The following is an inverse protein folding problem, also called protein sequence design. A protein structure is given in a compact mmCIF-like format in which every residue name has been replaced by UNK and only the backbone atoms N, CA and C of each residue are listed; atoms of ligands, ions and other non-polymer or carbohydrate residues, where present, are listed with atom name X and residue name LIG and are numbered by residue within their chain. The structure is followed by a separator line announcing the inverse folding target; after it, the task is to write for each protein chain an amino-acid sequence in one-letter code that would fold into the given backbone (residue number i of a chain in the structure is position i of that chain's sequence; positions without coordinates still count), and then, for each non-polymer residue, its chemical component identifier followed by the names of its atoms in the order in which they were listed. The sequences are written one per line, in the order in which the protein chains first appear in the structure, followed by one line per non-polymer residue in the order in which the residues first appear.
data_IF_802816913254
#
_entry.id   IF_802816913254
#
_cell.length_a   1.000
_cell.length_b   1.000
_cell.length_c   1.000
_cell.angle_alpha   90.00
_cell.angle_beta   90.00
_cell.angle_gamma   90.00
#
_symmetry.space_group_name_H-M   'P 1'
#
loop_
_entity.id
_entity.type
_entity.pdbx_description
1 polymer ?
#
# COMPACT_ATOMS: atom_id res chain seq x y z
N UNK A 1 8.90 -4.61 2.35
CA UNK A 1 8.67 -3.92 1.08
C UNK A 1 10.07 -4.13 0.39
N UNK A 2 10.18 -4.40 -0.87
CA UNK A 2 10.99 -4.67 -1.58
C UNK A 2 11.30 -3.42 -2.33
N UNK A 3 11.96 -2.43 -2.68
CA UNK A 3 12.07 -1.00 -3.83
C UNK A 3 13.24 -2.07 -4.95
N UNK A 4 13.99 -2.75 -5.14
CA UNK A 4 14.63 -2.86 -6.08
C UNK A 4 13.68 -4.25 -6.85
N UNK A 5 12.82 -4.62 -6.17
CA UNK A 5 11.93 -5.72 -7.58
C UNK A 5 11.02 -4.48 -8.25
N UNK A 6 11.20 -3.70 -8.05
CA UNK A 6 10.14 -2.74 -8.84
C UNK A 6 10.43 -2.51 -9.93
N UNK A 7 11.98 -2.04 -10.35
CA UNK A 7 12.93 -1.71 -11.28
C UNK A 7 13.44 -3.25 -12.22
N UNK A 8 13.43 -3.84 -11.57
CA UNK A 8 13.61 -5.34 -12.20
C UNK A 8 12.36 -5.90 -13.11
N UNK A 9 11.19 -5.58 -12.34
CA UNK A 9 9.84 -6.21 -12.72
C UNK A 9 10.12 -5.61 -14.28
N UNK A 10 9.90 -4.65 -14.84
CA UNK A 10 9.45 -4.27 -15.96
C UNK A 10 10.81 -4.33 -17.19
N UNK A 11 12.11 -4.52 -16.92
CA UNK A 11 13.06 -4.97 -17.66
C UNK A 11 13.04 -6.67 -18.45
N UNK A 12 11.90 -7.78 -17.65
CA UNK A 12 11.42 -8.78 -17.52
C UNK A 12 10.94 -9.08 -18.86
N UNK A 13 9.52 -7.52 -18.56
CA UNK A 13 8.53 -7.51 -19.91
C UNK A 13 9.44 -6.79 -21.27
N UNK A 14 10.50 -6.44 -20.80
CA UNK A 14 10.72 -5.42 -22.02
C UNK A 14 12.05 -6.38 -23.00
N UNK A 15 12.66 -7.25 -22.12
CA UNK A 15 13.27 -8.51 -22.87
C UNK A 15 12.53 -9.57 -23.34
N UNK A 16 11.06 -9.66 -22.95
CA UNK A 16 9.92 -10.70 -23.90
C UNK A 16 9.29 -9.65 -24.51
N UNK A 17 8.76 -8.90 -24.99
CA UNK A 17 7.61 -8.21 -25.48
C UNK A 17 7.94 -6.95 -26.11
N UNK A 18 9.26 -6.42 -25.71
CA UNK A 18 9.49 -5.12 -26.41
C UNK A 18 9.37 -3.82 -25.82
N UNK A 19 9.55 -2.92 -26.13
CA UNK A 19 9.47 -1.58 -25.68
C UNK A 19 8.27 -0.70 -25.26
N UNK A 20 7.23 -1.35 -25.73
CA UNK A 20 5.61 -1.02 -25.31
C UNK A 20 5.62 -1.19 -23.76
N UNK A 21 5.92 -2.39 -23.96
CA UNK A 21 5.43 -3.46 -22.66
C UNK A 21 6.23 -2.84 -21.29
N UNK A 22 7.51 -2.08 -21.59
CA UNK A 22 7.98 -1.80 -20.65
C UNK A 22 7.57 -0.23 -20.63
N UNK A 23 6.98 0.81 -21.49
CA UNK A 23 6.35 2.07 -21.27
C UNK A 23 5.38 1.70 -20.50
N UNK A 24 4.52 0.67 -20.44
CA UNK A 24 3.08 0.41 -19.58
C UNK A 24 3.20 -0.18 -18.63
N UNK A 25 4.14 -0.67 -18.29
CA UNK A 25 4.56 -1.43 -16.65
C UNK A 25 5.26 -0.44 -16.02
N UNK A 26 6.36 0.66 -16.88
CA UNK A 26 6.98 1.76 -16.01
C UNK A 26 5.99 2.22 -15.45
N UNK A 27 4.59 3.04 -16.34
CA UNK A 27 3.62 4.18 -16.15
C UNK A 27 3.07 3.26 -14.96
N UNK A 28 2.17 2.33 -14.98
CA UNK A 28 1.78 1.64 -14.21
C UNK A 28 2.05 1.65 -12.75
N UNK A 29 3.59 1.22 -12.49
CA UNK A 29 4.53 1.33 -11.33
C UNK A 29 4.97 2.62 -10.75
N UNK A 30 4.90 3.55 -11.69
CA UNK A 30 5.68 4.61 -11.27
C UNK A 30 4.12 5.12 -10.66
N UNK A 31 2.72 4.99 -11.37
CA UNK A 31 1.75 5.55 -10.59
C UNK A 31 1.40 5.10 -9.33
N UNK A 32 1.71 3.69 -8.95
CA UNK A 32 1.31 2.56 -8.20
C UNK A 32 1.91 3.16 -6.86
N UNK A 33 3.61 3.45 -6.93
CA UNK A 33 4.55 4.26 -6.15
C UNK A 33 4.38 5.63 -5.82
N UNK A 34 3.97 6.22 -6.74
CA UNK A 34 3.18 7.89 -6.92
C UNK A 34 1.89 7.27 -5.51
N UNK A 35 0.83 7.22 -6.08
CA UNK A 35 -0.09 6.58 -5.20
C UNK A 35 0.45 6.30 -4.07
N UNK A 36 1.42 5.03 -3.65
CA UNK A 36 1.69 4.84 -2.69
C UNK A 36 2.70 5.24 -1.39
N UNK A 37 3.25 6.88 -2.12
CA UNK A 37 3.69 6.91 -1.10
C UNK A 37 2.82 8.80 -0.55
N UNK A 38 1.96 8.89 -1.19
CA UNK A 38 1.02 9.92 -0.56
C UNK A 38 0.11 8.61 -0.05
N UNK A 39 -0.30 7.86 -0.18
CA UNK A 39 -0.86 6.75 1.45
C UNK A 39 -0.16 6.61 2.31
N UNK A 40 0.95 6.67 2.28
CA UNK A 40 1.84 6.24 3.51
C UNK A 40 1.91 7.63 4.01
N UNK A 41 2.22 8.72 3.47
CA UNK A 41 2.47 10.39 4.08
C UNK A 41 1.20 10.32 4.95
N UNK A 42 -0.46 9.96 4.70
CA UNK A 42 -1.57 10.26 5.03
C UNK A 42 -1.21 9.74 6.18
N UNK A 43 -0.71 7.62 6.36
CA UNK A 43 -1.05 6.99 7.49
C UNK A 43 -0.05 7.53 8.49
N UNK A 44 1.52 8.13 8.22
CA UNK A 44 2.23 8.80 9.14
C UNK A 44 1.46 9.96 10.01
N UNK A 45 0.63 11.14 9.49
CA UNK A 45 0.08 12.15 9.80
C UNK A 45 -0.91 11.26 10.47
N UNK A 46 -1.87 10.38 10.30
CA UNK A 46 -3.09 10.02 11.21
C UNK A 46 -2.88 9.06 11.92
N UNK A 47 -1.31 8.35 12.37
CA UNK A 47 -1.00 7.65 13.18
C UNK A 47 -0.28 8.88 14.35
N UNK A 48 0.14 9.33 14.14
CA UNK A 48 0.83 10.66 15.29
C UNK A 48 -0.29 11.42 16.27
N UNK A 49 -1.92 11.69 14.98
CA UNK A 49 -2.74 11.93 15.71
C UNK A 49 -3.50 11.28 16.71
N UNK A 50 -3.29 9.98 16.46
CA UNK A 50 -3.61 9.18 17.53
C UNK A 50 -2.99 8.95 19.07
N UNK A 51 -1.38 9.69 19.36
CA UNK A 51 -0.92 9.69 20.02
C UNK A 51 -0.92 11.16 20.34
N UNK A 52 -1.29 12.01 19.72
CA UNK A 52 -1.17 13.44 20.11
C UNK A 52 -2.61 14.05 19.00
N UNK A 53 -3.30 14.62 20.13
CA UNK A 53 -4.62 15.18 19.52
C UNK A 53 -4.71 16.72 19.51
N UNK A 54 -3.59 17.40 20.19
CA UNK A 54 -3.71 18.81 19.88
C UNK A 54 -3.68 19.11 18.37
N UNK A 55 -2.97 18.92 17.38
CA UNK A 55 -3.10 19.00 16.24
C UNK A 55 -3.93 18.35 15.58
N UNK A 56 -4.55 19.09 14.40
CA UNK A 56 -5.28 18.53 13.45
C UNK A 56 -4.60 17.93 12.59
N UNK A 57 -5.47 16.36 11.95
CA UNK A 57 -4.48 15.43 10.86
C UNK A 57 -3.65 16.32 9.81
N UNK A 58 -4.37 17.62 9.21
CA UNK A 58 -3.85 18.16 8.31
C UNK A 58 -2.30 19.24 8.66
N UNK A 59 -2.64 19.75 10.13
CA UNK A 59 -1.29 19.94 10.63
C UNK A 59 -0.24 19.59 10.58
N UNK A 60 -0.59 17.65 11.27
CA UNK A 60 0.53 16.58 10.91
C UNK A 60 1.05 16.42 9.96
N UNK A 61 -0.14 16.34 8.98
CA UNK A 61 0.70 16.08 7.59
C UNK A 61 1.46 17.27 6.80
N UNK A 62 1.43 18.57 7.41
CA UNK A 62 2.19 19.94 6.88
C UNK A 62 4.02 19.14 7.66
N UNK A 63 3.67 18.80 8.79
CA UNK A 63 4.70 18.78 9.40
C UNK A 63 5.71 17.24 8.88
N UNK A 64 4.91 16.28 8.70
CA UNK A 64 5.04 15.08 8.35
C UNK A 64 6.01 14.98 6.63
N UNK A 65 5.14 15.71 5.96
CA UNK A 65 5.39 16.20 4.55
C UNK A 65 6.90 17.00 4.34
N UNK A 66 6.65 17.86 5.28
CA UNK A 66 8.51 18.43 5.51
C UNK A 66 9.48 17.55 5.75
N UNK A 67 9.21 16.60 6.86
CA UNK A 67 9.94 15.64 6.72
C UNK A 67 10.71 14.59 6.25
N UNK A 68 9.43 14.18 5.33
CA UNK A 68 9.49 13.50 4.34
C UNK A 68 10.29 13.64 2.86
N UNK A 69 9.95 15.45 3.03
CA UNK A 69 10.93 15.89 2.05
C UNK A 69 12.26 15.72 2.69
N UNK A 70 12.87 15.76 3.28
CA UNK A 70 14.31 15.67 3.54
C UNK A 70 14.77 14.39 2.78
N UNK A 71 14.33 13.15 2.55
CA UNK A 71 13.96 12.44 1.56
C UNK A 71 15.17 12.11 0.29
N UNK A 72 14.59 13.51 -0.07
CA UNK A 72 15.44 13.65 -1.10
C UNK A 72 16.86 14.20 -1.40
N UNK A 73 17.46 14.09 0.04
CA UNK A 73 18.54 13.78 0.48
C UNK A 73 19.52 12.70 0.20
N UNK A 74 18.77 11.99 0.64
CA UNK A 74 18.96 10.60 0.52
C UNK A 74 19.59 10.35 -0.90
N UNK A 75 20.96 9.85 -1.14
CA UNK A 75 21.59 9.51 -2.25
C UNK A 75 20.98 8.26 -2.70
N UNK A 76 21.23 7.32 -1.73
CA UNK A 76 20.95 5.56 -2.38
C UNK A 76 20.83 4.94 -0.81
N UNK A 77 19.91 3.88 -0.51
CA UNK A 77 19.67 3.20 0.54
C UNK A 77 20.89 1.90 0.41
N UNK A 78 22.08 2.41 1.10
CA UNK A 78 23.08 0.64 0.78
C UNK A 78 22.89 0.20 2.12
N UNK A 79 22.47 0.08 2.91
CA UNK A 79 21.72 -0.56 4.03
C UNK A 79 20.44 -1.04 3.96
N UNK A 80 19.95 -1.57 2.76
CA UNK A 80 18.39 -1.58 2.62
C UNK A 80 17.85 -3.10 3.59
N UNK A 81 18.77 -3.89 4.04
CA UNK A 81 18.18 -5.22 4.71
C UNK A 81 17.93 -5.05 5.84
N UNK A 82 19.09 -3.85 6.66
CA UNK A 82 18.46 -3.79 8.13
C UNK A 82 16.94 -3.06 7.89
N UNK A 83 16.77 -1.81 7.22
CA UNK A 83 15.91 -1.33 7.03
C UNK A 83 14.57 -2.43 7.07
N UNK A 84 15.01 -3.45 6.01
CA UNK A 84 13.55 -4.10 5.54
C UNK A 84 13.34 -5.14 6.22
N UNK A 85 14.35 -5.68 7.10
CA UNK A 85 14.49 -6.33 8.63
C UNK A 85 13.30 -6.23 9.63
N UNK A 86 14.00 -4.83 9.77
CA UNK A 86 13.33 -3.98 11.14
C UNK A 86 11.67 -3.36 10.19
N UNK A 87 11.46 -3.35 8.80
CA UNK A 87 9.65 -3.70 8.69
C UNK A 87 9.23 -4.70 8.89
N UNK A 88 9.96 -5.68 8.79
CA UNK A 88 9.13 -7.51 9.08
C UNK A 88 8.94 -7.21 10.48
N UNK A 89 9.86 -7.17 11.63
CA UNK A 89 9.64 -6.62 13.49
C UNK A 89 8.98 -5.67 13.36
N UNK A 90 8.24 -4.15 12.91
CA UNK A 90 7.37 -3.50 13.33
C UNK A 90 6.15 -3.90 12.68
N UNK A 91 6.14 -4.75 11.78
CA UNK A 91 4.64 -5.34 11.18
C UNK A 91 4.48 -6.31 12.00
N UNK A 92 5.45 -6.98 12.49
CA UNK A 92 4.64 -8.44 13.23
C UNK A 92 4.64 -8.17 14.61
N UNK A 93 5.34 -7.57 15.08
CA UNK A 93 4.48 -6.87 16.47
C UNK A 93 3.33 -5.95 16.64
N UNK A 94 2.86 -5.52 15.60
CA UNK A 94 1.83 -4.59 15.15
C UNK A 94 0.72 -5.59 15.20
N UNK A 95 0.69 -6.75 13.87
CA UNK A 95 -0.16 -7.21 13.68
C UNK A 95 -0.31 -8.11 15.06
N UNK A 96 0.53 -8.47 15.51
CA UNK A 96 -0.20 -9.83 16.82
C UNK A 96 -0.69 -9.02 17.96
N UNK A 97 -0.34 -7.90 18.05
CA UNK A 97 -0.84 -6.83 19.12
C UNK A 97 -2.61 -6.88 18.73
N UNK A 98 -2.66 -6.05 17.38
CA UNK A 98 -3.88 -5.67 17.14
C UNK A 98 -4.69 -7.36 17.66
N UNK A 99 -4.38 -8.25 16.79
CA UNK A 99 -4.87 -9.82 17.56
C UNK A 99 -5.38 -9.82 18.57
N UNK A 100 -4.37 -9.27 19.27
CA UNK A 100 -4.14 -10.00 21.15
C UNK A 100 -5.49 -9.09 21.72
N UNK A 101 -5.42 -7.88 20.96
CA UNK A 101 -5.87 -6.63 21.82
C UNK A 101 -7.35 -6.66 21.18
N UNK A 102 -7.68 -6.74 20.13
CA UNK A 102 -9.04 -7.11 19.67
C UNK A 102 -9.81 -8.57 20.38
N UNK A 103 -9.11 -9.77 20.47
CA UNK A 103 -9.45 -10.71 21.29
C UNK A 103 -10.09 -10.10 22.40
N UNK A 104 -8.97 -9.54 23.08
CA UNK A 104 -9.09 -9.03 24.79
C UNK A 104 -10.19 -8.20 24.97
N UNK A 105 -10.24 -7.30 24.05
CA UNK A 105 -11.13 -6.26 23.94
C UNK A 105 -12.54 -6.68 23.82
N UNK A 106 -13.12 -7.72 22.98
CA UNK A 106 -14.16 -8.53 23.02
C UNK A 106 -14.68 -7.92 21.96
N UNK A 107 -16.01 -8.24 21.83
CA UNK A 107 -17.09 -8.16 20.65
C UNK A 107 -17.88 -7.25 21.51
N UNK A 108 -17.91 -6.35 20.45
CA UNK A 108 -19.20 -4.85 20.93
C UNK A 108 -19.88 -5.08 20.20
N UNK A 109 -21.06 -4.66 21.45
CA UNK A 109 -22.20 -4.93 21.29
C UNK A 109 -22.98 -4.46 20.38
N UNK A 110 -23.47 -5.10 19.21
CA UNK A 110 -24.25 -4.53 17.74
C UNK A 110 -23.38 -4.59 16.89
N UNK A 111 -22.63 -5.58 16.86
CA UNK A 111 -21.72 -5.28 15.44
C UNK A 111 -22.18 -6.21 14.58
N UNK A 112 -22.58 -5.47 13.25
CA UNK A 112 -23.04 -6.09 12.11
C UNK A 112 -22.23 -6.13 11.12
N UNK A 113 -22.52 -7.38 10.73
CA UNK A 113 -21.47 -8.01 9.52
C UNK A 113 -21.98 -7.85 7.94
N UNK A 114 -21.06 -6.70 7.13
CA UNK A 114 -21.72 -6.65 5.59
C UNK A 114 -20.93 -6.95 4.91
N UNK A 115 -20.87 -7.82 4.07
CA UNK A 115 -20.70 -8.21 2.72
C UNK A 115 -19.91 -7.29 2.07
N UNK A 116 -19.95 -5.95 2.26
CA UNK A 116 -19.11 -5.02 1.90
C UNK A 116 -17.53 -4.77 2.15
N UNK A 117 -17.60 -5.28 3.39
CA UNK A 117 -16.49 -5.48 4.39
C UNK A 117 -15.21 -6.41 3.52
N UNK A 118 -15.69 -7.70 3.79
CA UNK A 118 -15.25 -8.43 3.09
C UNK A 118 -14.44 -8.22 1.41
N UNK A 119 -15.35 -7.23 0.58
CA UNK A 119 -15.24 -7.44 -1.12
C UNK A 119 -13.94 -6.20 -0.09
N UNK A 120 -13.72 -5.07 0.06
CA UNK A 120 -12.91 -4.56 0.18
C UNK A 120 -11.90 -4.56 1.14
N UNK A 121 -11.59 -5.77 1.98
CA UNK A 121 -10.68 -5.86 2.82
C UNK A 121 -9.85 -7.30 1.61
N UNK A 122 -10.85 -7.84 0.89
CA UNK A 122 -10.66 -8.42 -0.38
C UNK A 122 -9.53 -7.74 -1.65
N UNK A 123 -9.43 -6.42 -1.55
CA UNK A 123 -9.15 -5.34 -2.32
C UNK A 123 -7.21 -5.18 -1.56
N UNK A 124 -7.22 -4.85 -0.23
CA UNK A 124 -6.09 -5.41 0.61
C UNK A 124 -5.59 -6.16 0.71
N UNK A 125 -6.16 -7.19 1.00
CA UNK A 125 -4.86 -8.65 0.98
C UNK A 125 -4.46 -8.64 -0.18
N UNK A 126 -5.21 -8.11 -1.34
CA UNK A 126 -4.49 -8.01 -2.90
C UNK A 126 -3.44 -7.39 -3.03
N UNK A 127 -2.94 -5.96 -2.62
CA UNK A 127 -2.35 -4.87 -2.76
C UNK A 127 -0.73 -5.83 -1.77
N UNK A 128 -0.83 -7.05 -1.15
CA UNK A 128 0.95 -7.42 -0.15
C UNK A 128 1.69 -8.06 -1.56
N UNK A 129 2.49 -6.84 -1.89
CA UNK A 129 2.91 -7.98 -3.40
C UNK A 129 4.30 -8.25 -2.00
N UNK A 130 4.20 -9.99 -2.48
CA UNK A 130 5.24 -10.81 -1.70
C UNK A 130 6.69 -10.77 -2.84
N UNK A 131 7.23 -10.17 -1.70
CA UNK A 131 9.09 -9.88 -2.70
C UNK A 131 9.57 -11.21 -3.13
N UNK A 132 9.55 -11.50 -4.66
CA UNK A 132 10.08 -12.80 -5.04
C UNK A 132 11.41 -11.96 -5.24
N UNK A 133 12.62 -12.62 -4.70
CA UNK A 133 13.88 -12.65 -5.24
C UNK A 133 14.13 -13.56 -6.09
N UNK A 134 14.26 -13.20 -7.74
CA UNK A 134 14.57 -13.79 -8.92
C UNK A 134 16.67 -13.38 -9.02
N UNK A 135 16.63 -14.10 -7.76
CA UNK A 135 18.08 -14.18 -7.85
C UNK A 135 19.01 -15.47 -7.18
N UNK A 136 19.35 -16.75 -7.93
CA UNK A 136 19.69 -18.18 -7.87
C UNK A 136 18.66 -18.88 -6.52
N UNK A 137 17.83 -19.01 -5.78
CA UNK A 137 16.95 -19.53 -5.17
C UNK A 137 16.13 -20.43 -5.96
N UNK A 138 17.10 -21.44 -5.95
CA UNK A 138 16.47 -22.62 -6.49
C UNK A 138 15.34 -23.19 -5.93
N UNK A 139 14.08 -23.76 -6.81
CA UNK A 139 12.70 -23.45 -6.53
C UNK A 139 12.12 -23.59 -5.85
N UNK A 140 12.27 -23.79 -4.41
CA UNK A 140 11.80 -24.30 -2.96
C UNK A 140 11.10 -23.59 -2.24
N UNK A 141 11.02 -22.04 -1.74
CA UNK A 141 11.44 -21.45 -0.86
C UNK A 141 10.17 -19.92 -1.16
N UNK A 142 9.85 -20.26 -1.67
CA UNK A 142 8.69 -18.99 -2.45
C UNK A 142 7.33 -19.14 -1.89
N UNK A 143 7.19 -20.42 -1.40
CA UNK A 143 5.68 -20.57 -0.32
C UNK A 143 5.89 -19.64 1.10
N UNK A 144 7.45 -19.69 1.68
CA UNK A 144 7.58 -19.65 2.69
C UNK A 144 7.19 -17.77 4.07
N UNK A 145 7.76 -17.10 2.69
CA UNK A 145 7.12 -15.60 2.90
C UNK A 145 5.97 -15.16 2.76
N UNK A 146 5.12 -16.13 1.43
CA UNK A 146 3.52 -16.25 1.65
C UNK A 146 3.17 -16.51 2.99
N UNK A 147 3.70 -17.93 3.39
CA UNK A 147 3.00 -18.20 4.65
C UNK A 147 3.34 -17.29 5.69
N UNK A 148 4.14 -16.55 6.18
CA UNK A 148 4.36 -15.74 7.02
C UNK A 148 3.45 -14.40 6.94
N UNK A 149 3.20 -13.85 5.31
CA UNK A 149 2.63 -12.87 5.90
C UNK A 149 1.02 -13.13 6.28
N UNK A 150 0.54 -14.64 5.86
CA UNK A 150 -0.97 -14.60 5.98
C UNK A 150 -0.83 -15.17 7.61
N UNK A 151 0.17 -15.52 8.06
CA UNK A 151 0.25 -15.31 9.43
C UNK A 151 0.17 -14.56 10.03
N UNK A 152 0.43 -13.24 9.41
CA UNK A 152 0.33 -12.19 10.46
C UNK A 152 -0.92 -11.00 9.98
N UNK A 153 -1.52 -11.76 8.41
CA UNK A 153 -2.52 -11.02 7.91
C UNK A 153 -3.77 -11.39 8.36
N UNK A 154 -3.78 -12.84 8.82
CA UNK A 154 -5.06 -13.44 8.76
C UNK A 154 -5.92 -13.68 10.19
N UNK A 155 -4.84 -13.42 11.44
CA UNK A 155 -5.77 -13.59 12.58
C UNK A 155 -5.49 -12.17 12.89
N UNK A 156 -4.75 -11.15 12.59
CA UNK A 156 -5.46 -9.74 13.15
C UNK A 156 -6.48 -9.33 12.11
N UNK A 157 -6.30 -9.29 11.23
CA UNK A 157 -7.78 -8.55 9.97
C UNK A 157 -9.30 -9.66 10.61
N UNK A 158 -8.90 -11.24 11.53
CA UNK A 158 -10.45 -11.97 11.62
C UNK A 158 -10.62 -11.26 12.75
N UNK A 159 -9.63 -10.91 14.03
CA UNK A 159 -9.93 -10.56 15.40
C UNK A 159 -10.52 -9.61 15.21
N UNK A 160 -9.63 -8.10 14.68
CA UNK A 160 -10.52 -6.93 14.19
C UNK A 160 -11.19 -6.90 14.20
N UNK A 161 -12.04 -7.60 12.89
CA UNK A 161 -13.31 -7.51 12.48
C UNK A 161 -13.99 -8.30 13.27
N UNK A 162 -14.02 -9.23 13.65
CA UNK A 162 -14.34 -10.11 15.04
C UNK A 162 -14.83 -8.91 15.64
N UNK A 163 -14.24 -8.55 16.62
CA UNK A 163 -14.42 -7.34 17.39
C UNK A 163 -15.26 -5.97 16.89
N UNK A 164 -14.91 -5.89 15.90
CA UNK A 164 -15.61 -4.30 15.76
C UNK A 164 -16.36 -4.44 14.30
N UNK A 165 -16.58 -5.22 13.68
CA UNK A 165 -17.28 -5.01 12.58
C UNK A 165 -17.21 -4.29 11.81
N UNK A 166 -18.61 -3.66 11.04
CA UNK A 166 -19.30 -2.88 10.29
C UNK A 166 -17.98 -1.21 10.87
N UNK A 167 -17.68 -0.98 11.90
CA UNK A 167 -16.96 0.41 12.74
C UNK A 167 -15.94 0.47 11.27
N UNK A 168 -15.38 -0.72 11.40
CA UNK A 168 -13.83 0.06 10.42
C UNK A 168 -14.20 0.22 8.81
N UNK A 169 -15.57 0.49 8.48
CA UNK A 169 -15.86 0.95 7.30
C UNK A 169 -15.74 2.57 7.76
N UNK A 170 -16.22 3.32 9.10
CA UNK A 170 -16.10 4.92 9.51
C UNK A 170 -14.74 5.05 10.25
N UNK A 171 -13.85 3.92 10.53
CA UNK A 171 -12.73 4.06 10.77
C UNK A 171 -11.38 3.78 9.85
N UNK A 172 -10.86 4.04 9.58
CA UNK A 172 -9.81 3.08 8.69
C UNK A 172 -8.93 2.48 9.11
N UNK A 173 -8.44 2.90 10.20
CA UNK A 173 -7.26 2.43 10.95
C UNK A 173 -7.69 1.73 12.52
N UNK A 174 -7.25 0.89 12.32
CA UNK A 174 -7.99 -0.08 13.80
C UNK A 174 -7.58 0.40 15.18
N UNK A 175 -6.39 1.11 15.13
CA UNK A 175 -5.68 1.73 16.17
C UNK A 175 -6.86 2.49 16.72
N UNK A 176 -7.80 3.57 16.17
CA UNK A 176 -8.22 3.97 16.60
C UNK A 176 -9.40 2.93 17.26
N UNK A 177 -10.21 2.40 17.32
CA UNK A 177 -11.04 1.06 18.02
C UNK A 177 -10.21 0.68 19.53
N UNK A 178 -8.93 0.74 19.67
CA UNK A 178 -8.78 0.14 20.58
C UNK A 178 -8.42 1.52 21.60
N UNK A 179 -8.49 1.00 22.83
CA UNK A 179 -8.21 1.78 24.31
C UNK A 179 -6.51 2.43 24.12
N UNK A 180 -6.79 4.08 24.76
CA UNK A 180 -5.11 4.57 25.05
C UNK A 180 -4.47 3.35 25.78
N UNK A 181 -3.26 2.82 25.57
CA UNK A 181 -2.37 2.22 26.47
C UNK A 181 -1.06 2.27 26.07
N UNK A 182 -0.16 1.96 26.38
CA UNK A 182 1.18 2.31 26.28
C UNK A 182 1.71 1.30 25.50
N UNK A 183 1.35 0.02 25.47
CA UNK A 183 1.02 -0.93 23.92
C UNK A 183 0.73 -0.73 23.13
N UNK A 184 -0.51 0.05 22.73
CA UNK A 184 -1.60 0.63 21.43
C UNK A 184 -0.32 1.40 20.96
N UNK A 185 0.51 2.64 22.05
CA UNK A 185 1.09 3.61 21.30
C UNK A 185 2.96 3.41 20.84
N UNK A 186 3.11 2.20 21.59
CA UNK A 186 4.50 1.39 21.22
C UNK A 186 3.95 0.62 19.67
N UNK A 187 2.64 0.02 19.31
CA UNK A 187 2.65 0.24 18.03
C UNK A 187 1.98 0.48 17.26
N UNK A 188 1.92 2.07 17.20
CA UNK A 188 1.61 3.53 16.76
C UNK A 188 2.90 3.67 16.12
N UNK A 189 4.00 4.00 17.09
CA UNK A 189 4.71 4.51 16.49
C UNK A 189 5.73 3.64 16.30
N UNK A 190 6.13 2.53 16.28
CA UNK A 190 5.96 1.47 15.24
C UNK A 190 5.87 1.92 13.99
N UNK A 191 4.62 1.83 13.96
CA UNK A 191 4.20 1.69 12.51
C UNK A 191 4.53 3.75 11.55
N UNK A 192 4.04 4.39 12.62
CA UNK A 192 4.70 5.68 12.14
C UNK A 192 6.47 5.75 11.41
N UNK A 193 6.94 5.02 11.90
CA UNK A 193 9.16 4.21 11.64
C UNK A 193 8.74 3.49 10.56
N UNK A 194 7.61 2.26 10.59
CA UNK A 194 7.56 1.56 8.98
C UNK A 194 6.80 2.47 8.24
N UNK A 195 5.93 3.32 8.04
CA UNK A 195 5.77 4.49 6.99
C UNK A 195 6.31 5.32 6.80
N UNK A 196 7.11 5.28 7.51
CA UNK A 196 8.47 6.63 7.15
C UNK A 196 9.51 6.32 6.13
N UNK A 197 9.92 4.83 6.68
CA UNK A 197 10.89 3.77 6.13
C UNK A 197 10.08 3.35 4.27
N UNK A 198 8.93 3.06 4.77
CA UNK A 198 8.03 2.40 3.20
C UNK A 198 7.93 3.42 2.27
N UNK A 199 7.61 5.17 2.76
CA UNK A 199 7.50 6.15 2.11
C UNK A 199 8.95 6.54 0.99
N UNK A 200 10.04 6.58 1.76
CA UNK A 200 11.43 6.68 1.42
C UNK A 200 11.34 5.55 0.03
N UNK A 201 11.24 3.97 0.44
CA UNK A 201 11.48 3.14 -0.50
C UNK A 201 10.60 3.01 -1.67
N UNK A 202 9.62 3.72 -1.56
CA UNK A 202 8.38 4.25 -2.45
C UNK A 202 8.63 5.37 -3.70
N UNK A 203 9.65 6.44 -2.82
CA UNK A 203 9.86 7.72 -3.62
C UNK A 203 11.62 7.13 -4.34
N UNK A 204 12.21 6.59 -3.59
CA UNK A 204 13.19 6.37 -4.22
C UNK A 204 13.41 5.94 -5.54
N UNK A 205 13.02 4.69 -6.14
CA UNK A 205 12.10 4.52 -7.42
C UNK A 205 11.92 5.71 -8.68
N UNK A 206 11.23 6.55 -8.02
CA UNK A 206 10.00 7.43 -8.87
C UNK A 206 11.38 8.55 -9.17
N UNK A 207 12.41 8.88 -7.89
CA UNK A 207 13.76 10.18 -7.93
C UNK A 207 14.28 9.53 -9.20
N UNK A 208 14.90 8.15 -9.28
CA UNK A 208 15.98 7.45 -9.77
C UNK A 208 15.34 7.26 -11.35
N UNK A 209 13.72 7.32 -11.82
CA UNK A 209 12.84 7.73 -12.92
C UNK A 209 12.92 9.30 -13.81
N UNK A 210 12.72 9.75 -12.67
CA UNK A 210 12.91 11.44 -12.57
C UNK A 210 13.98 11.69 -12.98
N UNK A 211 15.19 11.37 -12.49
CA UNK A 211 16.44 11.69 -12.69
C UNK A 211 17.07 11.57 -14.17
N UNK A 212 16.55 9.94 -14.49
CA UNK A 212 16.74 9.65 -15.93
C UNK A 212 15.85 9.93 -16.82
N UNK A 213 14.93 10.90 -16.94
CA UNK A 213 14.24 11.55 -17.64
C UNK A 213 14.53 13.03 -17.68
N UNK A 214 15.14 13.49 -16.33
CA UNK A 214 15.35 15.01 -16.83
C UNK A 214 17.03 14.65 -17.32
N UNK A 215 17.38 13.88 -17.25
CA UNK A 215 19.45 13.60 -17.90
C UNK A 215 20.35 13.69 -16.91
N UNK A 216 19.98 13.88 -15.65
CA UNK A 216 21.01 14.30 -14.18
C UNK A 216 21.47 12.78 -13.41
N UNK A 217 21.16 11.96 -13.72
CA UNK A 217 21.34 10.58 -13.19
C UNK A 217 22.68 10.75 -13.01
N UNK A 218 23.86 11.11 -13.89
CA UNK A 218 25.12 10.96 -13.31
C UNK A 218 25.81 12.36 -12.56
N UNK A 219 25.02 13.40 -12.17
CA UNK A 219 25.41 14.02 -11.85
C UNK A 219 25.99 13.65 -10.19
N UNK A 220 27.23 14.39 -9.68
CA UNK A 220 28.30 13.87 -8.09
C UNK A 220 27.39 15.02 -7.48
N UNK A 221 26.79 16.05 -7.40
CA UNK A 221 26.37 17.13 -6.68
C UNK A 221 24.94 16.97 -6.12
N UNK A 222 25.14 16.63 -4.51
CA UNK A 222 23.94 15.98 -4.05
C UNK A 222 23.10 17.08 -3.90
N UNK A 223 23.35 18.84 -3.94
CA UNK A 223 22.43 19.46 -3.73
C UNK A 223 21.43 20.07 -5.37
N UNK A 224 21.96 19.45 -6.14
CA UNK A 224 21.44 19.71 -7.36
C UNK A 224 20.37 18.02 -7.44
N UNK A 225 21.11 17.21 -7.74
CA UNK A 225 19.90 15.55 -7.44
C UNK A 225 18.77 16.15 -6.23
N UNK A 226 19.23 17.28 -5.53
CA UNK A 226 18.05 17.26 -4.37
C UNK A 226 17.00 18.27 -5.20
N UNK A 227 17.27 19.04 -5.57
CA UNK A 227 16.62 20.09 -6.08
C UNK A 227 15.68 19.40 -7.37
N UNK A 228 16.30 18.58 -8.21
CA UNK A 228 15.98 17.92 -9.45
C UNK A 228 14.54 16.95 -8.87
N UNK A 229 15.24 16.33 -7.76
CA UNK A 229 14.03 15.41 -6.91
C UNK A 229 12.46 15.72 -6.21
N UNK A 230 12.90 17.51 -5.95
CA UNK A 230 11.67 18.07 -5.15
C UNK A 230 10.22 17.93 -6.59
N UNK A 231 10.34 18.22 -7.88
CA UNK A 231 9.16 18.50 -8.48
C UNK A 231 8.37 16.90 -8.76
N UNK A 232 9.02 15.80 -7.73
CA UNK A 232 8.38 14.57 -7.33
C UNK A 232 7.64 14.78 -6.03
N UNK A 233 8.34 14.92 -5.19
CA UNK A 233 7.74 15.18 -3.97
C UNK A 233 6.62 16.18 -3.61
N UNK A 234 6.80 17.33 -3.97
CA UNK A 234 5.81 18.46 -3.85
C UNK A 234 4.36 18.12 -4.35
N UNK A 235 4.21 17.22 -5.26
CA UNK A 235 3.09 16.79 -5.75
C UNK A 235 2.46 15.64 -4.46
N UNK A 236 3.41 14.85 -4.38
CA UNK A 236 3.44 14.06 -3.15
C UNK A 236 2.44 14.27 -2.18
N UNK A 237 3.31 15.52 -1.87
CA UNK A 237 2.58 16.67 -0.50
C UNK A 237 1.60 16.66 -0.72
N UNK A 238 1.34 17.78 -1.98
CA UNK A 238 0.19 18.97 -2.38
C UNK A 238 -0.80 17.37 -2.28
N UNK A 239 -0.92 16.33 -3.00
CA UNK A 239 -1.91 15.45 -3.13
C UNK A 239 -2.38 14.75 -1.60
N UNK A 240 -1.76 14.26 -0.67
CA UNK A 240 -1.95 13.97 0.28
C UNK A 240 -2.29 15.44 1.68
N UNK A 241 -2.18 16.41 0.76
CA UNK A 241 -2.80 17.73 1.80
C UNK A 241 -4.17 17.64 0.84
N UNK A 242 -4.76 17.27 0.01
CA UNK A 242 -5.97 17.77 -0.29
C UNK A 242 -6.97 17.00 -0.47
N UNK A 243 -6.27 15.56 -0.07
CA UNK A 243 -7.22 14.11 0.18
C UNK A 243 -6.81 13.12 0.98
N UNK A 244 -7.75 13.72 2.47
CA UNK A 244 -7.09 13.27 3.34
C UNK A 244 -7.68 11.94 3.80
N UNK A 245 -8.21 10.93 2.61
CA UNK A 245 -8.76 9.96 2.68
C UNK A 245 -7.83 8.86 2.43
N UNK A 246 -7.30 8.29 3.49
CA UNK A 246 -6.80 7.00 3.86
C UNK A 246 -7.04 6.00 3.10
N UNK A 247 -8.40 5.29 3.58
CA UNK A 247 -9.09 3.96 3.24
C UNK A 247 -9.70 4.17 2.26
N UNK A 248 -10.83 5.27 1.21
CA UNK A 248 -10.75 5.30 -0.09
C UNK A 248 -9.80 5.59 -0.79
N UNK A 249 -8.30 5.94 -1.01
CA UNK A 249 -7.45 6.07 -1.95
C UNK A 249 -6.79 5.02 -1.65
N UNK A 250 -6.49 4.15 -0.89
CA UNK A 250 -5.93 2.86 -0.67
C UNK A 250 -6.42 1.67 -1.84
N UNK A 251 -8.19 1.82 -1.43
CA UNK A 251 -9.31 1.08 -1.61
C UNK A 251 -9.30 1.63 -3.45
N UNK A 252 -9.33 2.67 -3.71
CA UNK A 252 -8.92 2.74 -5.60
C UNK A 252 -7.74 2.39 -6.11
N UNK A 253 -6.37 2.76 -5.62
CA UNK A 253 -5.16 2.34 -5.81
C UNK A 253 -5.37 0.98 -6.46
N UNK A 254 -5.73 -0.25 -5.41
CA UNK A 254 -5.91 -1.68 -5.41
C UNK A 254 -6.49 -1.58 -6.38
N UNK A 255 -7.87 -1.38 -6.31
CA UNK A 255 -8.32 -1.72 -7.61
C UNK A 255 -8.70 -0.99 -9.52
N UNK A 256 -7.84 -0.15 -9.00
CA UNK A 256 -7.10 0.45 -10.28
C UNK A 256 -5.40 0.32 -11.20
N UNK A 257 -5.03 0.42 -9.93
CA UNK A 257 -3.40 0.26 -10.19
C UNK A 257 -2.65 -1.36 -10.00
N UNK A 258 -3.30 -1.90 -8.94
CA UNK A 258 -2.46 -3.32 -8.52
C UNK A 258 -3.21 -4.37 -9.53
N UNK A 259 -4.58 -4.17 -9.73
CA UNK A 259 -5.35 -5.25 -11.12
C UNK A 259 -4.12 -5.39 -12.16
N UNK A 260 -4.11 -4.36 -12.62
CA UNK A 260 -3.00 -4.19 -14.33
C UNK A 260 -1.72 -4.41 -13.40
N UNK A 261 -0.94 -4.28 -12.55
CA UNK A 261 0.72 -4.66 -12.21
C UNK A 261 0.70 -6.17 -11.82
N UNK A 262 -0.33 -6.72 -10.50
CA UNK A 262 -0.14 -8.03 -9.61
C UNK A 262 -0.84 -8.66 -11.15
N UNK A 263 -1.63 -8.54 -11.74
CA UNK A 263 -2.74 -9.62 -12.49
C UNK A 263 -2.33 -9.41 -14.07
N UNK A 264 -3.01 -8.43 -14.82
CA UNK A 264 -3.27 -8.17 -15.63
C UNK A 264 -1.90 -7.93 -16.80
N UNK A 265 -1.01 -7.19 -16.17
CA UNK A 265 0.41 -7.57 -17.13
C UNK A 265 1.11 -8.60 -17.12
N UNK A 266 1.21 -9.06 -15.94
CA UNK A 266 1.97 -10.62 -15.71
C UNK A 266 1.21 -11.63 -16.50
N UNK A 267 0.04 -11.55 -16.20
CA UNK A 267 -0.79 -12.82 -17.15
C UNK A 267 -0.32 -12.39 -18.63
N UNK A 268 -0.99 -11.73 -18.84
CA UNK A 268 -0.44 -10.93 -20.72
C UNK A 268 0.58 -11.63 -20.76
N UNK A 269 1.95 -10.88 -20.24
CA UNK A 269 2.99 -11.44 -20.46
C UNK A 269 3.81 -12.89 -20.71
N UNK A 270 2.78 -13.60 -19.55
CA UNK A 270 3.02 -15.06 -19.16
C UNK A 270 2.18 -15.65 -20.48
N UNK A 271 0.88 -15.27 -20.92
CA UNK A 271 0.33 -15.48 -22.10
C UNK A 271 1.12 -15.36 -23.69
N UNK A 272 1.49 -14.26 -24.05
CA UNK A 272 2.24 -13.45 -24.93
C UNK A 272 3.60 -14.40 -25.24
N UNK A 273 4.37 -14.27 -24.22
CA UNK A 273 5.82 -14.93 -24.52
C UNK A 273 5.29 -16.89 -24.70
N UNK A 274 4.62 -17.17 -23.96
CA UNK A 274 4.97 -18.82 -24.02
C UNK A 274 3.37 -19.06 -25.04
N UNK A 275 3.61 -18.48 -26.34
CA UNK A 275 2.16 -18.09 -27.18
C UNK A 275 2.78 -19.17 -28.83
N UNK A 276 3.72 -19.32 -28.79
CA UNK A 276 4.54 -20.21 -29.43
C UNK A 276 5.06 -21.25 -28.99
N UNK A 277 4.93 -22.49 -29.88
CA UNK A 277 5.38 -23.89 -29.12
C UNK A 277 7.10 -24.21 -29.31
N UNK A 278 8.00 -23.70 -29.61
CA UNK A 278 9.11 -23.12 -29.76
C UNK A 278 9.46 -22.71 -28.30
N UNK A 279 8.75 -21.53 -27.85
CA UNK A 279 8.80 -20.59 -26.38
C UNK A 279 8.65 -21.89 -25.01
N UNK A 280 7.86 -22.94 -25.64
CA UNK A 280 7.36 -23.84 -24.39
C UNK A 280 7.99 -24.96 -24.74
N UNK A 281 9.07 -25.15 -25.49
CA UNK A 281 9.86 -26.29 -25.46
C UNK A 281 10.85 -25.75 -24.39
N UNK A 282 11.57 -24.57 -24.60
CA UNK A 282 12.66 -23.59 -24.37
C UNK A 282 12.55 -22.72 -22.94
N UNK A 283 11.45 -23.45 -22.65
CA UNK A 283 11.07 -22.75 -20.87
C UNK A 283 12.23 -23.26 -19.93
N UNK A 284 12.64 -21.91 -19.32
CA UNK A 284 13.24 -22.43 -18.17
C UNK A 284 12.88 -23.08 -16.98
N UNK A 285 11.23 -22.60 -16.87
CA UNK A 285 10.75 -23.51 -15.39
C UNK A 285 9.72 -24.38 -16.30
N UNK A 286 9.67 -26.01 -16.11
CA UNK A 286 8.57 -26.67 -16.58
C UNK A 286 7.14 -25.98 -15.75
N UNK A 287 6.13 -26.61 -16.50
CA UNK A 287 5.02 -26.45 -15.43
C UNK A 287 4.71 -27.16 -14.07
N UNK A 288 4.31 -26.77 -13.07
CA UNK A 288 3.92 -27.83 -12.23
C UNK A 288 3.36 -28.86 -12.24
N UNK A 289 4.12 -29.58 -11.23
CA UNK A 289 3.79 -31.50 -11.36
C UNK A 289 2.01 -31.46 -11.69
N UNK A 290 1.13 -30.54 -10.95
CA UNK A 290 -0.52 -30.58 -10.98
C UNK A 290 -1.06 -29.81 -12.01
N UNK A 291 -0.24 -29.15 -12.81
CA UNK A 291 -0.87 -28.56 -14.57
C UNK A 291 -0.37 -29.85 -15.49
N UNK A 292 -0.49 -30.31 -16.33
CA UNK A 292 -0.04 -31.28 -17.26
C UNK A 292 -0.14 -30.51 -18.72
N UNK A 293 -1.14 -29.82 -19.09
CA UNK A 293 -0.74 -28.84 -20.05
C UNK A 293 -0.46 -27.30 -20.17
N UNK A 294 -0.11 -26.57 -21.17
CA UNK A 294 0.24 -25.10 -21.51
C UNK A 294 -1.05 -24.60 -21.69
N UNK A 295 -2.04 -25.54 -22.44
CA UNK A 295 -3.38 -24.86 -22.55
C UNK A 295 -4.25 -24.71 -21.56
N UNK A 296 -4.15 -25.69 -20.39
CA UNK A 296 -4.71 -25.35 -18.90
C UNK A 296 -4.35 -23.79 -18.15
N UNK A 297 -2.73 -24.03 -18.30
CA UNK A 297 -1.74 -22.32 -17.90
C UNK A 297 -2.61 -21.42 -18.74
N UNK A 298 -2.63 -21.52 -19.99
CA UNK A 298 -3.19 -20.50 -20.64
C UNK A 298 -5.25 -20.09 -20.21
N UNK A 299 -6.04 -21.05 -20.22
CA UNK A 299 -7.03 -20.71 -19.48
C UNK A 299 -6.96 -20.33 -18.35
N UNK A 300 -6.34 -20.73 -17.12
CA UNK A 300 -6.24 -19.73 -16.27
C UNK A 300 -5.73 -18.92 -15.71
N UNK A 301 -4.75 -18.72 -16.56
CA UNK A 301 -4.39 -16.39 -16.90
C UNK A 301 -5.52 -16.29 -17.10
N UNK A 302 -6.35 -16.43 -18.70
CA UNK A 302 -6.93 -15.64 -19.26
C UNK A 302 -8.32 -15.94 -18.54
N UNK A 303 -8.77 -16.90 -17.56
CA UNK A 303 -9.60 -16.64 -16.49
C UNK A 303 -9.40 -15.71 -15.12
N UNK A 304 -8.21 -15.70 -14.90
CA UNK A 304 -7.71 -14.76 -13.66
C UNK A 304 -7.72 -13.16 -13.98
N UNK A 305 -7.45 -13.36 -15.63
CA UNK A 305 -6.93 -11.56 -15.98
C UNK A 305 -8.72 -11.44 -16.10
N UNK A 306 -9.84 -11.95 -17.13
CA UNK A 306 -11.60 -11.97 -16.94
C UNK A 306 -11.63 -10.90 -15.27
N UNK A 307 -11.78 -12.58 -14.85
CA UNK A 307 -12.38 -11.88 -13.37
C UNK A 307 -11.90 -11.20 -12.51
N UNK A 308 -10.27 -10.76 -12.63
CA UNK A 308 -9.58 -9.33 -11.87
C UNK A 308 -9.89 -8.31 -12.50
N UNK A 309 -10.57 -8.51 -13.65
CA UNK A 309 -11.17 -6.87 -14.79
C UNK A 309 -12.52 -6.92 -14.82
N UNK A 310 -13.15 -7.96 -14.40
CA UNK A 310 -14.81 -7.88 -14.27
C UNK A 310 -15.29 -7.13 -12.85
N UNK A 311 -14.61 -7.73 -11.76
CA UNK A 311 -14.81 -7.87 -10.17
C UNK A 311 -13.73 -7.02 -9.79
N UNK A 312 -12.45 -6.63 -10.00
CA UNK A 312 -11.87 -6.15 -9.44
C UNK A 312 -11.73 -4.69 -9.82
N UNK A 313 -11.52 -4.20 -10.89
CA UNK A 313 -11.66 -3.06 -11.95
C UNK A 313 -12.54 -2.94 -11.94
N UNK A 314 -14.17 -3.32 -12.34
CA UNK A 314 -15.27 -2.91 -12.45
C UNK A 314 -15.93 -2.64 -11.47
N UNK A 315 -16.02 -4.10 -10.90
CA UNK A 315 -17.57 -3.36 -9.78
C UNK A 315 -16.51 -2.80 -8.63
N UNK A 316 -15.46 -3.22 -8.45
CA UNK A 316 -14.47 -2.55 -6.97
C UNK A 316 -13.84 -1.27 -7.61
N UNK A 317 -13.50 -0.86 -8.30
CA UNK A 317 -13.36 0.09 -8.89
C UNK A 317 -14.36 1.17 -9.10
N UNK A 318 -15.55 0.60 -9.32
CA UNK A 318 -16.82 1.69 -9.34
C UNK A 318 -16.92 1.82 -8.10
N UNK A 319 -17.07 0.48 -7.20
CA UNK A 319 -17.88 1.45 -5.72
C UNK A 319 -16.75 2.15 -4.91
N UNK A 320 -15.00 1.88 -5.07
CA UNK A 320 -14.02 2.19 -4.21
C UNK A 320 -14.35 4.39 -4.82
N UNK A 321 -14.74 4.43 -6.04
CA UNK A 321 -14.68 5.49 -7.08
C UNK A 321 -15.94 6.44 -6.21
N UNK A 322 -17.09 5.62 -6.56
CA UNK A 322 -17.87 6.40 -5.63
C UNK A 322 -18.00 6.71 -4.08
N UNK A 323 -17.13 5.79 -3.74
CA UNK A 323 -17.21 5.96 -2.02
C UNK A 323 -15.96 7.23 -2.48
N UNK A 324 -14.73 7.30 -2.94
CA UNK A 324 -14.30 8.45 -2.75
C UNK A 324 -14.79 9.67 -3.04
N UNK A 325 -15.83 9.99 -4.14
CA UNK A 325 -16.76 11.04 -4.41
C UNK A 325 -17.42 11.62 -3.32
N UNK A 326 -18.31 10.38 -3.44
CA UNK A 326 -18.90 10.72 -1.61
C UNK A 326 -18.30 11.50 -0.47
N UNK A 327 -17.58 11.21 -0.25
CA UNK A 327 -16.31 11.85 1.23
C UNK A 327 -15.99 12.97 0.15
N UNK A 328 -15.70 13.26 -0.71
CA UNK A 328 -15.62 14.35 -1.49
C UNK A 328 -16.14 15.63 -1.39
N UNK A 329 -17.72 15.03 -1.83
CA UNK A 329 -18.96 16.07 -1.29
C UNK A 329 -19.02 15.78 -0.08
N UNK A 330 -18.96 14.98 1.20
CA UNK A 330 -18.99 15.18 2.01
C UNK A 330 -18.40 16.09 3.14
N UNK A 331 -17.10 15.95 2.96
CA UNK A 331 -15.70 16.52 3.50
C UNK A 331 -15.67 17.73 2.64
N UNK A 332 -15.38 17.96 1.49
CA UNK A 332 -14.36 18.84 1.15
C UNK A 332 -13.60 18.53 0.74
N UNK A 333 -12.84 19.43 -0.63
CA UNK A 333 -11.34 19.62 -0.80
C UNK A 333 -11.27 20.15 0.42
N UNK A 334 -9.93 19.36 0.76
CA UNK A 334 -8.86 20.16 2.03
C UNK A 334 -9.32 20.20 3.26
N UNK A 335 -10.41 18.84 4.38
CA UNK A 335 -11.06 18.54 5.18
C UNK A 335 -9.95 19.26 6.47
N UNK A 336 -10.08 19.35 7.28
CA UNK A 336 -9.24 20.00 8.79
C UNK A 336 -8.88 18.63 9.38
N UNK A 337 -9.57 17.62 9.52
CA UNK A 337 -9.64 16.43 10.19
C UNK A 337 -10.86 15.79 9.46
N UNK A 338 -10.40 14.16 9.10
CA UNK A 338 -11.33 13.16 8.12
C UNK A 338 -11.29 12.23 9.85
N UNK A 339 -12.76 11.65 10.06
CA UNK A 339 -12.79 11.16 10.77
C UNK A 339 -12.63 11.22 12.12
N UNK A 340 -12.41 12.69 12.60
CA UNK A 340 -12.32 12.70 13.56
C UNK A 340 -13.33 13.16 14.74
N UNK A 341 -13.06 12.85 15.84
CA UNK A 341 -14.22 13.01 17.09
C UNK A 341 -14.88 14.63 16.64
N UNK A 342 -15.77 15.29 16.73
CA UNK A 342 -15.93 17.04 17.21
C UNK A 342 -15.08 17.41 18.16
N UNK A 343 -14.29 18.29 18.05
CA UNK A 343 -13.72 18.81 18.82
C UNK A 343 -14.95 18.96 20.04
N UNK A 344 -14.75 18.83 21.08
CA UNK A 344 -15.56 19.08 22.58
C UNK A 344 -14.92 20.86 22.39
N UNK A 345 -16.39 21.29 22.18
CA UNK A 345 -16.50 22.97 21.70
C UNK A 345 -15.76 23.56 23.00
N UNK A 346 -14.86 24.32 23.05
CA UNK A 346 -14.98 24.89 24.52
C UNK A 346 -15.53 26.16 24.25
N UNK A 347 -16.50 25.70 25.28
CA UNK A 347 -18.03 26.39 25.03
C UNK A 347 -18.82 25.57 25.76
N UNK A 348 -18.91 25.63 27.12
CA UNK A 348 -20.13 25.49 28.15
C UNK A 348 -19.82 25.57 29.10
N UNK A 349 -19.59 26.83 29.97
CA UNK A 349 -19.70 26.99 30.99
C UNK A 349 -21.03 26.20 32.08
N UNK A 350 -21.38 25.30 32.18
CA UNK A 350 -22.50 25.18 33.20
C UNK A 350 -21.90 25.30 34.30
N UNK A 351 -21.85 26.15 34.95
CA UNK A 351 -22.13 26.78 36.31
C UNK A 351 -22.95 25.72 36.79
N UNK A 352 -22.15 24.88 37.95
CA UNK A 352 -22.77 23.84 39.37
C UNK A 352 -23.95 25.01 39.86
N UNK A 353 -25.08 24.89 39.62
CA UNK A 353 -26.09 25.41 40.59
C UNK A 353 -26.97 24.10 41.20
N UNK A 354 -26.91 23.52 42.19
CA UNK A 354 -27.67 23.14 43.08
C UNK A 354 -27.22 21.91 43.60
#
# INVERSE_FOLDING_TARGET
MCPFSGFQWFEVPEGLLGPYWKAVGLAFNCTFLLCGSVIQLIACASNIYYINDHLDKRTWTYIFGACCATTVFIPSFHNYRIWSFLGLGMTTYTAWYLTIAAIVHGQVSNTKYTVVDFFSGVSLVRSRKSCMQFGNLKSSNIFMPLFFVFTLTLPSAIAVYWAFGDQLLDHSNAFSLLPRTGWRDAGVILMLIHQFITFGFACTPLYFVWEKVIGMHDTKSICLRALARLPVVIPIWFLAIIFPFFGPINSAVGALLVTFTVYVIPASAHMLTYRSASARQNAAEKLPFFIPNWSIMYVINAFVMVWVLAVGFGFGGWASMANFIKQVDKFGLFAKCYQCPPHKTAGSNQTLHH
#
